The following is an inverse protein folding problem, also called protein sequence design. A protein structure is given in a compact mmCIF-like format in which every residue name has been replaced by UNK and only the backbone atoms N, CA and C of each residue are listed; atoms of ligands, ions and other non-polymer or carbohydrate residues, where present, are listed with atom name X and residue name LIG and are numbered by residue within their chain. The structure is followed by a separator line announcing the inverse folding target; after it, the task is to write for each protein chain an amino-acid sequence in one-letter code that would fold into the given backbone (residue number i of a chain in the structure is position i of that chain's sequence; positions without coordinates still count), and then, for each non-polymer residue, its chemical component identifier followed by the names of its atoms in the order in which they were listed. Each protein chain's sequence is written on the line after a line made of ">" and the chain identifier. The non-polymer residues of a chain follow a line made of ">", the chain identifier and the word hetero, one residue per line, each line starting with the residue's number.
data_IF_694873926227
#
_entry.id   IF_694873926227
#
_cell.length_a   1.000
_cell.length_b   1.000
_cell.length_c   1.000
_cell.angle_alpha   90.00
_cell.angle_beta   90.00
_cell.angle_gamma   90.00
#
_symmetry.space_group_name_H-M   'P 1'
#
loop_
_entity.id
_entity.type
_entity.pdbx_description
1 polymer ?
#
# COMPACT_ATOMS: atom_id res chain seq x y z
N UNK A 1 -44.14 -25.53 -38.97
CA UNK A 1 -42.55 -25.39 -38.98
C UNK A 1 -42.25 -23.84 -38.10
N UNK A 2 -42.40 -24.21 -37.01
CA UNK A 2 -41.71 -23.20 -35.83
C UNK A 2 -41.08 -24.39 -34.44
N UNK A 3 -40.31 -23.66 -33.84
CA UNK A 3 -39.69 -23.83 -32.68
C UNK A 3 -38.50 -24.94 -32.07
N UNK A 4 -37.24 -24.69 -33.03
CA UNK A 4 -35.64 -25.06 -32.55
C UNK A 4 -35.54 -23.74 -31.75
N UNK A 5 -35.96 -22.67 -32.05
CA UNK A 5 -35.75 -21.08 -31.19
C UNK A 5 -35.43 -21.36 -29.59
N UNK A 6 -36.05 -22.65 -29.26
CA UNK A 6 -36.23 -22.61 -27.74
C UNK A 6 -35.13 -23.29 -26.96
N UNK A 7 -34.19 -24.34 -27.73
CA UNK A 7 -33.10 -24.43 -27.68
C UNK A 7 -31.63 -23.14 -27.72
N UNK A 8 -31.98 -22.44 -28.83
CA UNK A 8 -31.17 -21.12 -29.11
C UNK A 8 -31.56 -20.57 -27.90
N UNK A 9 -32.66 -20.70 -27.22
CA UNK A 9 -32.89 -19.32 -26.40
C UNK A 9 -31.49 -19.79 -25.09
N UNK A 10 -32.20 -20.74 -24.95
CA UNK A 10 -31.62 -21.84 -23.86
C UNK A 10 -29.92 -21.39 -23.71
N UNK A 11 -29.09 -21.59 -24.87
CA UNK A 11 -27.94 -21.73 -24.92
C UNK A 11 -27.39 -20.01 -24.81
N UNK A 12 -28.07 -19.30 -25.33
CA UNK A 12 -28.25 -17.76 -25.03
C UNK A 12 -27.87 -17.30 -23.64
N UNK A 13 -29.25 -17.75 -22.97
CA UNK A 13 -28.91 -17.82 -21.18
C UNK A 13 -27.80 -18.28 -20.80
N UNK A 14 -27.19 -19.38 -20.82
CA UNK A 14 -26.10 -20.18 -20.48
C UNK A 14 -24.63 -19.46 -20.35
N UNK A 15 -24.34 -18.29 -21.80
CA UNK A 15 -23.51 -17.28 -21.84
C UNK A 15 -23.46 -16.49 -21.31
N UNK A 16 -24.36 -16.12 -19.83
CA UNK A 16 -24.24 -14.67 -19.51
C UNK A 16 -24.02 -15.09 -17.93
N UNK A 17 -22.81 -15.57 -17.47
CA UNK A 17 -22.80 -16.45 -16.20
C UNK A 17 -20.90 -16.32 -15.99
N UNK A 18 -20.31 -16.20 -16.70
CA UNK A 18 -18.80 -15.83 -16.54
C UNK A 18 -18.49 -14.50 -15.94
N UNK A 19 -19.47 -14.18 -15.55
CA UNK A 19 -18.60 -12.76 -14.06
C UNK A 19 -17.38 -13.31 -13.56
N UNK A 20 -15.95 -12.75 -14.44
CA UNK A 20 -14.66 -12.70 -13.80
C UNK A 20 -14.96 -11.53 -12.54
N UNK A 21 -15.48 -11.81 -11.51
CA UNK A 21 -15.23 -11.55 -10.04
C UNK A 21 -13.12 -11.07 -10.36
N UNK A 22 -12.47 -10.56 -10.31
CA UNK A 22 -11.10 -10.26 -10.46
C UNK A 22 -11.36 -9.43 -9.48
N UNK A 23 -10.98 -10.70 -7.84
CA UNK A 23 -10.35 -10.90 -6.65
C UNK A 23 -8.76 -10.50 -7.25
N UNK A 24 -8.45 -9.47 -6.94
CA UNK A 24 -7.02 -9.19 -7.46
C UNK A 24 -6.55 -9.48 -5.61
N UNK A 25 -6.44 -10.87 -6.09
CA UNK A 25 -5.45 -10.75 -4.98
C UNK A 25 -3.74 -10.48 -5.30
N UNK A 26 -4.19 -8.86 -4.93
CA UNK A 26 -2.46 -8.60 -4.65
C UNK A 26 -1.93 -9.45 -3.71
N UNK A 27 -1.02 -10.78 -4.02
CA UNK A 27 0.12 -11.07 -3.00
C UNK A 27 0.85 -9.87 -2.83
N UNK A 28 0.91 -9.08 -1.72
CA UNK A 28 1.22 -8.90 -0.96
C UNK A 28 2.42 -9.83 -0.26
N UNK A 29 3.46 -10.10 -1.15
CA UNK A 29 4.36 -11.21 -0.55
C UNK A 29 4.29 -10.91 0.78
N UNK A 30 3.89 -12.55 2.02
CA UNK A 30 4.59 -11.97 3.18
C UNK A 30 5.47 -13.00 2.95
N UNK A 31 6.46 -11.42 2.81
CA UNK A 31 7.92 -11.33 3.13
C UNK A 31 7.17 -11.94 4.70
N UNK A 32 8.40 -12.85 5.51
CA UNK A 32 8.05 -13.32 6.61
C UNK A 32 7.89 -12.01 7.84
N UNK A 33 6.32 -11.65 8.44
CA UNK A 33 5.77 -10.21 9.06
C UNK A 33 6.53 -10.12 10.30
N UNK A 34 7.82 -10.15 10.07
CA UNK A 34 9.03 -9.38 11.31
C UNK A 34 8.25 -7.79 11.75
N UNK A 35 7.36 -7.95 12.33
CA UNK A 35 6.99 -6.27 12.75
C UNK A 35 8.24 -5.73 13.43
N UNK A 36 8.45 -4.16 13.20
CA UNK A 36 9.40 -3.27 13.87
C UNK A 36 8.84 -2.96 15.43
N UNK A 37 9.54 -3.61 15.80
CA UNK A 37 8.99 -3.57 17.26
C UNK A 37 9.14 -1.71 18.08
N UNK A 38 8.24 -1.45 18.76
CA UNK A 38 7.86 -0.04 19.05
C UNK A 38 7.54 1.00 18.34
N UNK A 39 7.75 0.68 16.55
CA UNK A 39 7.35 1.48 15.84
C UNK A 39 6.23 2.72 15.83
N UNK A 40 7.02 3.78 16.08
CA UNK A 40 5.79 5.13 15.66
C UNK A 40 5.96 6.07 14.91
N UNK A 41 4.99 6.25 13.80
CA UNK A 41 4.79 7.55 13.05
C UNK A 41 4.50 8.45 13.15
N UNK A 42 4.89 9.82 13.51
CA UNK A 42 4.17 10.79 13.79
C UNK A 42 4.64 12.30 13.40
N UNK A 43 4.27 13.50 13.21
CA UNK A 43 2.61 13.67 13.38
C UNK A 43 1.96 12.80 11.77
N UNK A 44 0.91 12.02 12.24
CA UNK A 44 -0.28 12.10 10.42
C UNK A 44 -1.82 13.04 11.33
N UNK A 45 -2.40 13.77 10.69
CA UNK A 45 -1.42 14.55 9.71
C UNK A 45 -0.42 15.20 9.52
N UNK A 46 0.93 15.39 8.54
CA UNK A 46 1.56 15.76 8.82
C UNK A 46 1.67 17.40 8.06
N UNK A 47 1.97 18.89 8.63
CA UNK A 47 1.72 20.01 8.31
C UNK A 47 2.46 20.61 7.58
N UNK A 48 4.51 20.43 8.11
CA UNK A 48 5.41 20.56 8.19
C UNK A 48 6.60 20.40 7.38
N UNK A 49 6.14 19.12 6.59
CA UNK A 49 7.04 18.80 6.08
C UNK A 49 7.72 18.01 6.84
N UNK A 50 7.70 18.08 8.04
CA UNK A 50 8.27 16.80 9.22
C UNK A 50 7.54 15.85 9.59
N UNK A 51 8.89 14.43 9.59
CA UNK A 51 7.89 13.41 10.05
C UNK A 51 8.70 12.77 10.70
N UNK A 52 8.48 12.10 11.85
CA UNK A 52 9.20 11.44 13.10
C UNK A 52 8.78 10.10 12.52
N UNK A 53 10.11 8.91 12.63
CA UNK A 53 9.83 7.82 12.90
C UNK A 53 10.61 6.77 13.72
N UNK A 54 9.82 6.50 14.92
CA UNK A 54 11.00 6.14 15.91
C UNK A 54 10.34 4.82 16.39
N UNK A 55 11.71 3.72 16.42
CA UNK A 55 11.45 2.36 16.59
C UNK A 55 12.71 2.04 18.12
N UNK A 56 11.82 0.68 18.44
CA UNK A 56 12.63 0.38 19.99
C UNK A 56 14.27 0.48 19.48
N UNK A 57 14.70 -0.48 18.69
CA UNK A 57 16.38 -0.40 18.19
C UNK A 57 17.05 0.73 17.47
N UNK A 58 16.19 1.40 17.03
CA UNK A 58 16.76 2.88 16.68
C UNK A 58 17.79 2.85 16.02
N UNK A 59 17.63 1.63 15.03
CA UNK A 59 19.02 1.47 13.91
C UNK A 59 18.87 1.74 12.56
N UNK A 60 19.68 2.07 11.65
CA UNK A 60 19.33 2.13 10.27
C UNK A 60 18.06 1.96 9.84
N UNK A 61 17.43 3.11 9.00
CA UNK A 61 15.71 2.31 8.65
C UNK A 61 15.94 3.07 6.71
N UNK A 62 15.49 2.36 6.11
CA UNK A 62 15.48 2.32 4.80
C UNK A 62 13.53 2.66 4.85
N UNK A 63 13.37 4.18 4.36
CA UNK A 63 12.13 4.47 4.57
C UNK A 63 11.83 5.37 3.14
N UNK A 64 10.40 4.44 2.55
CA UNK A 64 10.03 4.66 1.20
C UNK A 64 8.78 5.24 1.29
N UNK A 65 8.03 6.47 0.57
CA UNK A 65 6.96 6.92 0.10
C UNK A 65 6.19 6.14 -1.12
N UNK A 66 5.05 6.15 -1.11
CA UNK A 66 4.17 5.56 -2.62
C UNK A 66 2.98 6.62 -2.52
N UNK A 67 2.85 7.09 -3.80
CA UNK A 67 1.31 7.02 -3.98
C UNK A 67 0.40 5.79 -3.77
N UNK A 68 -0.83 6.03 -4.03
CA UNK A 68 -1.99 5.55 -4.17
C UNK A 68 -1.64 4.62 -5.56
N UNK A 69 -1.03 4.91 -6.37
CA UNK A 69 -0.84 4.55 -7.78
C UNK A 69 0.54 3.22 -7.27
N UNK A 70 1.30 2.90 -6.12
CA UNK A 70 2.37 2.41 -5.93
C UNK A 70 3.76 3.46 -6.29
N UNK A 71 3.39 4.35 -7.12
CA UNK A 71 4.66 5.28 -7.62
C UNK A 71 5.27 5.61 -6.04
N UNK A 72 6.85 5.50 -6.41
CA UNK A 72 7.71 5.63 -5.04
C UNK A 72 8.22 7.39 -5.60
N UNK A 73 7.49 8.07 -4.41
CA UNK A 73 7.78 9.52 -4.55
C UNK A 73 8.73 10.21 -3.53
N UNK A 74 9.21 9.32 -2.48
CA UNK A 74 10.12 9.91 -1.66
C UNK A 74 10.62 8.61 -1.31
N UNK A 75 12.62 8.55 -0.94
CA UNK A 75 12.96 7.38 -0.49
C UNK A 75 14.38 8.26 0.45
N UNK A 76 14.85 7.17 1.12
CA UNK A 76 15.61 7.76 1.95
C UNK A 76 16.02 6.86 3.16
N UNK A 77 17.27 6.33 3.70
CA UNK A 77 18.06 5.32 4.47
C UNK A 77 18.69 6.61 5.36
N UNK A 78 18.69 6.10 6.41
CA UNK A 78 18.64 6.81 8.21
C UNK A 78 18.56 6.48 9.12
N UNK A 79 19.54 6.46 10.12
CA UNK A 79 19.40 6.26 11.61
C UNK A 79 18.50 7.58 12.47
N UNK A 80 18.49 8.78 11.95
CA UNK A 80 17.57 9.62 12.29
C UNK A 80 15.87 9.48 12.36
N UNK A 81 15.37 10.23 13.50
CA UNK A 81 13.65 9.91 14.19
C UNK A 81 13.20 11.00 13.10
N UNK A 82 13.98 12.26 12.95
CA UNK A 82 13.47 13.11 11.97
C UNK A 82 13.71 12.89 10.25
N UNK A 83 12.82 13.29 9.76
CA UNK A 83 12.83 13.26 8.32
C UNK A 83 12.15 14.52 7.32
N UNK A 84 12.62 15.27 6.86
CA UNK A 84 12.19 16.38 5.70
C UNK A 84 11.19 15.32 4.68
N UNK A 85 10.47 15.59 4.71
CA UNK A 85 9.50 15.11 3.53
C UNK A 85 8.58 16.65 2.71
N UNK A 86 9.43 17.42 2.79
CA UNK A 86 8.75 18.91 2.68
C UNK A 86 8.50 19.18 1.27
N UNK A 87 9.22 18.19 0.24
CA UNK A 87 9.21 18.06 -1.40
C UNK A 87 7.67 17.06 -1.77
N UNK A 88 7.31 16.33 -0.62
CA UNK A 88 5.72 15.66 -1.21
C UNK A 88 4.85 16.56 -0.89
N UNK A 89 4.01 16.08 -1.95
CA UNK A 89 2.81 17.32 -2.56
C UNK A 89 1.53 16.83 -1.00
N UNK A 90 0.69 17.81 -0.64
CA UNK A 90 -0.46 17.12 0.12
C UNK A 90 -1.29 15.94 -0.63
N UNK A 91 -1.61 14.84 0.40
CA UNK A 91 -2.51 14.33 0.09
C UNK A 91 -2.27 12.83 1.04
N UNK A 92 -2.47 11.37 -0.05
CA UNK A 92 -3.07 10.63 0.50
C UNK A 92 -1.89 9.20 0.03
N UNK A 93 -0.80 9.07 0.88
CA UNK A 93 -0.06 8.18 0.57
C UNK A 93 0.21 6.54 1.49
N UNK A 94 1.17 5.64 1.33
CA UNK A 94 1.53 4.42 1.55
C UNK A 94 3.12 5.03 1.92
N UNK A 95 3.16 4.72 3.43
CA UNK A 95 4.84 4.51 3.88
C UNK A 95 5.09 3.26 4.14
N UNK A 96 6.34 2.76 3.41
CA UNK A 96 6.87 1.37 3.90
C UNK A 96 8.20 1.85 4.69
N UNK A 97 8.61 1.09 5.68
CA UNK A 97 9.48 1.57 6.97
C UNK A 97 10.32 0.37 6.88
N UNK A 98 11.81 0.09 6.52
CA UNK A 98 12.43 -1.24 6.93
C UNK A 98 13.51 -1.29 7.72
N UNK A 99 14.05 -2.18 8.83
CA UNK A 99 14.67 -1.94 9.71
C UNK A 99 15.49 -3.41 9.93
N UNK A 100 16.47 -3.61 9.32
CA UNK A 100 17.00 -4.68 9.34
C UNK A 100 16.12 -5.64 7.84
N UNK A 101 15.59 -7.04 8.94
CA UNK A 101 14.56 -7.93 8.65
C UNK A 101 13.32 -7.51 8.50
N UNK A 102 12.95 -6.87 9.52
CA UNK A 102 11.84 -6.43 10.01
C UNK A 102 11.20 -4.93 9.00
N UNK A 103 10.10 -5.03 8.81
CA UNK A 103 9.25 -3.71 7.85
C UNK A 103 7.66 -4.15 8.35
N UNK A 104 7.64 -2.55 8.04
CA UNK A 104 6.15 -2.07 8.09
C UNK A 104 6.10 -1.33 6.97
N UNK A 105 4.55 -1.24 6.81
CA UNK A 105 3.69 -0.19 6.20
C UNK A 105 2.55 0.63 6.76
N UNK A 106 2.50 1.22 6.54
CA UNK A 106 1.09 2.23 6.95
C UNK A 106 0.26 3.73 6.03
N UNK A 107 -0.44 3.51 6.30
CA UNK A 107 -1.14 4.99 5.93
C UNK A 107 -0.51 6.22 6.61
N UNK A 108 -0.38 7.26 5.10
CA UNK A 108 0.43 8.82 5.60
C UNK A 108 -0.46 9.80 4.87
N UNK A 109 -0.66 10.83 5.87
CA UNK A 109 -1.31 11.82 5.14
C UNK A 109 -1.10 13.00 5.00
N UNK A 110 -0.62 13.81 4.00
CA UNK A 110 -0.14 15.22 4.04
C UNK A 110 -0.62 16.16 3.77
N UNK A 111 -0.92 17.32 4.69
CA UNK A 111 -1.47 18.51 4.30
C UNK A 111 -0.78 19.32 3.53
#
# INVERSE_FOLDING_TARGET
>A
MKKNYVFIIFIIFMYSFCGYSQGVKTSIGTEANTTIEGLSIYPNPVNNGKLFVNSKLSLEKEIQIFDVLGKKVFEIITNNKEINISNVMPGVYIIRIREKEASATRKLIVK
#
